data_IF_383622463779
#
_entry.id   IF_383622463779
#
_cell.length_a   1.000
_cell.length_b   1.000
_cell.length_c   1.000
_cell.angle_alpha   90.00
_cell.angle_beta   90.00
_cell.angle_gamma   90.00
#
_symmetry.space_group_name_H-M   'P 1'
#
loop_
_entity.id
_entity.type
_entity.pdbx_description
1 polymer ?
#
# COMPACT_ATOMS: atom_id res chain seq x y z
N UNK A 1 -4.29 -15.26 17.22
CA UNK A 1 -3.19 -14.63 16.53
C UNK A 1 -1.78 -15.82 16.64
N UNK A 2 -0.81 -15.13 15.30
CA UNK A 2 0.24 -15.59 15.01
C UNK A 2 1.52 -14.88 16.08
N UNK A 3 2.27 -15.99 16.51
CA UNK A 3 3.17 -15.05 17.48
C UNK A 3 4.52 -14.83 16.37
N UNK A 4 4.85 -13.67 17.14
CA UNK A 4 6.68 -13.25 16.27
C UNK A 4 7.26 -13.56 16.91
N UNK A 5 8.04 -14.77 16.92
CA UNK A 5 9.65 -14.58 16.94
C UNK A 5 10.68 -14.33 16.71
N UNK A 6 12.13 -13.94 16.94
CA UNK A 6 13.02 -13.27 16.43
C UNK A 6 14.55 -13.74 16.44
N UNK A 7 14.92 -13.94 15.41
CA UNK A 7 16.43 -14.44 15.38
C UNK A 7 17.17 -13.21 15.15
N UNK A 8 18.24 -13.20 15.67
CA UNK A 8 19.56 -12.81 15.51
C UNK A 8 20.15 -12.93 14.51
N UNK A 9 20.75 -12.39 13.41
CA UNK A 9 21.40 -12.50 12.06
C UNK A 9 23.12 -12.03 12.51
N UNK A 10 24.26 -12.69 11.68
CA UNK A 10 25.18 -12.21 11.99
C UNK A 10 25.91 -10.73 12.36
N UNK A 11 25.00 -9.51 12.01
CA UNK A 11 25.63 -8.06 12.28
C UNK A 11 24.41 -7.63 13.93
N UNK A 12 23.94 -8.93 14.53
CA UNK A 12 23.41 -8.66 16.04
C UNK A 12 21.80 -7.73 15.50
N UNK A 13 21.64 -7.99 14.68
CA UNK A 13 19.90 -7.32 14.70
C UNK A 13 19.01 -8.39 14.93
N UNK A 14 18.04 -8.19 14.97
CA UNK A 14 16.96 -9.09 15.16
C UNK A 14 15.54 -8.92 14.17
N UNK A 15 15.75 -10.07 13.44
CA UNK A 15 14.53 -10.58 12.32
C UNK A 15 13.59 -11.50 12.93
N UNK A 16 12.63 -10.26 12.99
CA UNK A 16 11.20 -10.71 12.68
C UNK A 16 10.72 -12.19 12.09
N UNK A 17 10.38 -13.09 12.71
CA UNK A 17 9.76 -14.59 12.01
C UNK A 17 8.54 -14.57 12.50
N UNK A 18 7.78 -14.78 11.85
CA UNK A 18 6.15 -15.33 11.72
C UNK A 18 5.94 -16.89 11.52
N UNK A 19 5.93 -17.47 12.41
CA UNK A 19 5.93 -18.96 11.91
C UNK A 19 7.35 -19.11 11.86
N UNK A 20 7.50 -19.72 10.62
CA UNK A 20 8.88 -20.07 10.22
C UNK A 20 9.87 -19.16 9.05
N UNK A 21 8.53 -18.15 8.77
CA UNK A 21 8.90 -16.91 7.71
C UNK A 21 9.21 -16.17 7.85
N UNK A 22 10.78 -15.29 7.80
CA UNK A 22 11.59 -14.47 7.97
C UNK A 22 11.10 -13.24 7.46
N UNK A 23 10.42 -12.02 7.97
CA UNK A 23 10.17 -11.07 7.17
C UNK A 23 10.79 -10.19 6.46
N UNK A 24 12.09 -10.21 6.41
CA UNK A 24 13.49 -10.09 5.89
C UNK A 24 14.77 -11.29 5.85
N UNK A 25 15.39 -10.81 5.02
CA UNK A 25 16.59 -11.80 4.56
C UNK A 25 17.36 -11.94 6.13
N UNK A 26 17.81 -13.11 6.65
CA UNK A 26 18.47 -13.71 7.68
C UNK A 26 20.07 -13.50 7.78
N UNK A 27 20.28 -13.37 6.24
CA UNK A 27 21.61 -13.18 5.95
C UNK A 27 21.94 -11.81 5.70
N UNK A 28 21.46 -10.94 5.19
CA UNK A 28 21.82 -9.60 5.11
C UNK A 28 20.70 -8.92 4.12
N UNK A 29 19.68 -8.24 5.28
CA UNK A 29 18.66 -7.37 5.44
C UNK A 29 18.93 -6.45 4.56
N UNK A 30 20.45 -5.85 4.73
CA UNK A 30 20.20 -4.15 4.37
C UNK A 30 20.89 -4.08 2.95
N UNK A 31 21.26 -5.39 2.23
CA UNK A 31 21.40 -5.03 0.71
C UNK A 31 20.45 -6.03 0.46
N UNK A 32 19.21 -6.67 0.57
CA UNK A 32 18.12 -6.45 0.27
C UNK A 32 17.15 -5.35 0.17
N UNK A 33 17.21 -4.46 1.64
CA UNK A 33 16.39 -3.29 1.62
C UNK A 33 17.11 -2.46 0.43
N UNK A 34 18.42 -2.31 0.62
CA UNK A 34 19.10 -1.34 -0.69
C UNK A 34 18.18 -1.43 -2.11
N UNK A 35 18.60 -2.97 -2.43
CA UNK A 35 18.13 -3.20 -3.78
C UNK A 35 17.17 -2.72 -3.82
N UNK A 36 15.71 -3.28 -2.52
CA UNK A 36 14.36 -3.11 -3.39
C UNK A 36 14.42 -1.20 -3.15
N UNK A 37 14.48 -0.70 -2.53
CA UNK A 37 14.48 1.16 -2.52
C UNK A 37 15.24 1.48 -4.38
N UNK A 38 16.48 0.70 -5.06
CA UNK A 38 16.80 1.38 -6.15
C UNK A 38 15.88 0.49 -7.27
N UNK A 39 15.31 -0.35 -6.81
CA UNK A 39 14.07 -0.76 -7.83
C UNK A 39 12.98 -0.07 -8.26
N UNK A 40 12.73 1.32 -6.95
CA UNK A 40 11.28 2.01 -6.80
C UNK A 40 11.77 3.27 -7.35
N UNK A 41 10.46 3.76 -8.39
CA UNK A 41 10.94 4.91 -9.21
C UNK A 41 10.16 6.09 -8.69
N UNK A 42 11.01 6.30 -6.97
CA UNK A 42 10.44 7.17 -6.55
C UNK A 42 10.59 8.63 -6.77
N UNK A 43 10.62 9.25 -8.18
CA UNK A 43 11.23 10.50 -8.17
C UNK A 43 10.06 11.26 -8.09
N UNK A 44 9.08 11.24 -7.87
CA UNK A 44 7.55 12.16 -8.30
C UNK A 44 7.02 12.60 -6.81
N UNK A 45 7.92 11.80 -5.50
CA UNK A 45 6.56 12.18 -4.28
C UNK A 45 7.68 12.28 -3.17
N UNK A 46 6.88 13.75 -2.31
CA UNK A 46 7.64 13.69 -1.18
C UNK A 46 6.89 13.51 0.14
N UNK A 47 5.84 12.32 -0.22
CA UNK A 47 4.90 11.45 0.77
C UNK A 47 4.50 10.41 0.13
N UNK A 48 4.92 9.59 0.88
CA UNK A 48 4.27 7.98 0.18
C UNK A 48 3.66 7.03 1.51
N UNK A 49 3.05 6.35 1.17
CA UNK A 49 2.64 4.97 2.28
C UNK A 49 3.39 3.67 1.53
N UNK A 50 3.67 3.10 2.78
CA UNK A 50 4.46 1.57 2.87
C UNK A 50 3.68 0.43 3.21
N UNK A 51 3.15 -0.53 2.88
CA UNK A 51 2.63 -1.59 3.10
C UNK A 51 3.88 -2.93 4.17
N UNK A 52 3.63 -2.56 5.32
CA UNK A 52 5.02 -3.64 6.14
C UNK A 52 5.87 -3.12 6.68
N UNK A 53 6.22 -3.26 7.84
CA UNK A 53 7.44 -3.04 8.85
C UNK A 53 8.28 -3.57 8.58
N UNK A 54 7.77 -5.46 9.00
CA UNK A 54 9.00 -5.96 8.65
C UNK A 54 9.84 -5.69 9.79
N UNK A 55 11.17 -5.67 9.66
CA UNK A 55 12.31 -5.62 10.30
C UNK A 55 12.77 -3.96 10.31
N UNK A 56 12.42 -3.46 9.78
CA UNK A 56 12.36 -2.13 8.92
C UNK A 56 13.62 -1.81 8.49
N UNK A 57 14.39 -2.65 7.68
CA UNK A 57 15.64 -2.13 6.92
C UNK A 57 15.36 -1.37 6.06
N UNK A 58 14.19 -1.71 5.05
CA UNK A 58 13.77 -0.89 3.74
C UNK A 58 13.04 0.64 4.27
N UNK A 59 12.47 0.51 5.50
CA UNK A 59 12.39 1.93 6.15
C UNK A 59 13.60 2.91 6.32
N UNK A 60 14.73 2.57 6.94
CA UNK A 60 15.60 3.06 6.97
C UNK A 60 16.01 3.16 5.96
N UNK A 61 16.37 2.62 4.46
CA UNK A 61 17.46 2.73 3.74
C UNK A 61 16.03 3.41 2.94
N UNK A 62 14.65 3.92 2.86
CA UNK A 62 14.13 4.98 2.35
C UNK A 62 14.40 6.20 2.79
N UNK A 63 14.85 6.04 4.02
CA UNK A 63 14.81 7.15 4.91
C UNK A 63 16.27 7.86 4.55
N UNK A 64 17.27 7.33 4.31
CA UNK A 64 18.90 7.23 4.38
C UNK A 64 18.79 7.58 2.37
N UNK A 65 18.41 6.92 1.34
CA UNK A 65 17.89 7.72 0.14
C UNK A 65 17.24 9.05 -0.08
N UNK A 66 16.37 9.02 1.02
CA UNK A 66 15.36 10.39 0.60
C UNK A 66 14.93 11.35 1.88
N UNK A 67 15.75 11.49 2.64
CA UNK A 67 16.33 12.32 4.03
C UNK A 67 14.96 12.87 4.23
N UNK A 68 14.44 13.56 2.79
CA UNK A 68 13.14 14.44 3.15
C UNK A 68 11.61 13.97 2.91
N UNK A 69 11.70 12.54 2.62
CA UNK A 69 10.38 11.52 2.14
C UNK A 69 9.89 11.40 3.35
N UNK A 70 8.03 11.72 3.43
CA UNK A 70 7.35 11.64 4.28
C UNK A 70 6.66 10.32 4.19
N UNK A 71 6.85 9.53 5.09
CA UNK A 71 6.70 7.90 4.63
C UNK A 71 5.56 7.87 5.87
N UNK A 72 4.50 7.16 5.83
CA UNK A 72 3.51 6.52 6.38
C UNK A 72 3.44 5.16 6.10
N UNK A 73 4.10 4.36 7.48
CA UNK A 73 4.21 2.93 7.61
C UNK A 73 2.95 2.41 7.99
N UNK A 74 2.16 1.41 7.25
CA UNK A 74 0.88 0.46 7.92
C UNK A 74 1.65 -0.89 8.10
N UNK A 75 1.18 -1.00 9.29
CA UNK A 75 1.65 -2.57 9.68
C UNK A 75 0.33 -3.12 10.40
N UNK A 76 0.38 -4.42 10.31
CA UNK A 76 -0.95 -5.05 11.28
C UNK A 76 -0.40 -5.80 12.50
N UNK A 77 1.20 -5.86 12.50
CA UNK A 77 1.58 -6.54 14.01
C UNK A 77 2.38 -5.38 14.77
N UNK A 78 1.51 -5.03 16.27
CA UNK A 78 1.63 -4.25 17.22
C UNK A 78 3.46 -4.39 17.42
N UNK A 79 4.19 -5.48 17.37
CA UNK A 79 4.86 -6.19 18.69
C UNK A 79 6.38 -5.45 17.08
N UNK A 80 6.33 -5.44 16.17
CA UNK A 80 7.58 -5.01 15.28
C UNK A 80 7.94 -3.68 15.61
N UNK A 81 7.45 -2.42 15.60
CA UNK A 81 7.06 -0.74 16.19
C UNK A 81 8.77 -1.40 17.43
N UNK A 82 8.00 -1.08 18.65
CA UNK A 82 9.12 -1.37 19.61
C UNK A 82 10.42 -1.56 19.64
N UNK A 83 10.88 -2.84 18.65
CA UNK A 83 12.03 -3.71 18.02
C UNK A 83 12.46 -2.96 17.09
N UNK A 84 11.70 -2.34 16.11
CA UNK A 84 12.80 -1.33 15.12
C UNK A 84 12.97 -0.09 15.85
N UNK A 85 11.93 0.63 16.71
CA UNK A 85 12.85 1.70 17.52
C UNK A 85 14.24 1.18 18.56
N UNK A 86 14.37 0.46 18.99
CA UNK A 86 15.40 -0.42 19.76
C UNK A 86 16.92 -0.60 18.66
N UNK A 87 16.33 -1.11 17.66
CA UNK A 87 17.71 -1.72 16.98
C UNK A 87 17.95 -0.67 15.97
N UNK A 88 17.04 0.32 14.88
CA UNK A 88 17.25 0.67 13.93
C UNK A 88 17.64 2.01 14.43
N UNK A 89 16.86 2.83 15.43
CA UNK A 89 17.72 4.03 16.22
C UNK A 89 16.81 5.43 15.20
N UNK A 90 16.06 4.90 14.48
CA UNK A 90 15.45 6.14 13.67
C UNK A 90 13.49 6.05 14.42
N UNK A 91 13.63 7.30 14.16
CA UNK A 91 12.09 8.02 14.59
C UNK A 91 11.44 8.11 13.37
N UNK A 92 10.34 6.62 13.73
CA UNK A 92 9.42 6.34 12.73
C UNK A 92 7.89 7.64 13.49
N UNK A 93 7.65 8.47 12.44
CA UNK A 93 6.88 9.91 13.31
C UNK A 93 5.83 9.49 12.69
N UNK A 94 5.06 8.80 11.39
CA UNK A 94 4.04 8.01 10.94
C UNK A 94 3.90 6.29 10.73
N UNK A 95 3.90 6.18 12.46
CA UNK A 95 3.33 4.65 11.83
C UNK A 95 1.50 4.34 12.23
N UNK A 96 0.84 3.62 11.72
CA UNK A 96 -0.24 3.04 11.99
C UNK A 96 -0.21 1.53 12.01
N UNK A 97 -0.71 0.83 12.96
CA UNK A 97 -0.93 -0.71 13.25
C UNK A 97 -2.58 -0.37 12.64
N UNK A 98 -3.08 -1.55 11.45
CA UNK A 98 -4.82 -2.26 11.37
C UNK A 98 -4.44 -3.17 11.54
N UNK A 99 -5.65 -3.91 12.64
CA UNK A 99 -5.68 -5.69 12.69
C UNK A 99 -6.62 -5.58 11.72
N UNK A 100 -7.42 -4.82 11.04
CA UNK A 100 -8.85 -5.24 9.96
C UNK A 100 -8.37 -3.87 8.42
N UNK A 101 -9.33 -4.90 7.88
CA UNK A 101 -9.84 -3.74 6.75
C UNK A 101 -10.45 -2.58 7.31
N UNK A 102 -11.51 -2.59 8.15
CA UNK A 102 -12.86 -1.55 8.40
C UNK A 102 -11.53 -0.48 9.24
N UNK A 103 -10.75 -0.88 10.34
CA UNK A 103 -9.78 -0.18 10.85
C UNK A 103 -8.77 0.89 9.67
N UNK A 104 -8.51 0.71 9.01
CA UNK A 104 -8.10 1.15 7.37
C UNK A 104 -9.29 2.19 7.18
N UNK A 105 -10.37 1.86 6.96
CA UNK A 105 -11.06 2.38 5.75
C UNK A 105 -11.72 3.63 6.78
N UNK A 106 -11.87 3.54 7.90
CA UNK A 106 -12.21 4.99 8.88
C UNK A 106 -11.27 5.69 8.99
N UNK A 107 -9.92 5.41 8.95
CA UNK A 107 -8.85 5.97 9.09
C UNK A 107 -8.18 7.52 8.66
N UNK A 108 -7.72 8.32 8.88
CA UNK A 108 -7.01 9.52 8.03
C UNK A 108 -6.09 8.92 7.30
N UNK A 109 -5.46 8.36 7.33
CA UNK A 109 -4.46 7.32 6.48
C UNK A 109 -5.13 7.44 5.14
N UNK A 110 -6.41 6.80 5.48
CA UNK A 110 -7.10 6.71 3.98
C UNK A 110 -7.25 7.14 3.06
N UNK A 111 -8.21 8.48 4.16
CA UNK A 111 -8.46 9.80 3.25
C UNK A 111 -7.34 10.58 2.94
N UNK A 112 -6.37 10.72 3.03
CA UNK A 112 -5.63 11.50 3.11
C UNK A 112 -4.69 10.65 1.68
N UNK A 113 -4.20 9.30 1.95
CA UNK A 113 -3.78 8.42 0.89
C UNK A 113 -4.46 8.72 -0.58
N UNK A 114 -6.36 8.96 -0.51
CA UNK A 114 -7.17 8.90 -1.50
C UNK A 114 -7.04 10.65 -1.72
N UNK A 115 -7.29 11.30 -0.75
CA UNK A 115 -7.08 13.16 -1.84
C UNK A 115 -5.96 13.37 -2.05
N UNK A 116 -4.41 12.85 -1.92
CA UNK A 116 -3.50 13.50 -2.09
C UNK A 116 -2.88 12.82 -3.07
N UNK A 117 -3.64 11.46 -3.44
CA UNK A 117 -3.00 10.56 -4.45
C UNK A 117 -1.96 9.71 -3.94
N UNK A 118 -1.67 9.28 -3.19
CA UNK A 118 -0.35 8.54 -2.69
C UNK A 118 0.16 7.45 -2.88
N UNK A 119 1.31 7.57 -3.27
CA UNK A 119 2.21 6.54 -3.79
C UNK A 119 1.18 5.32 -2.79
N UNK A 120 1.11 3.57 -3.17
CA UNK A 120 2.11 3.10 -2.15
C UNK A 120 2.68 1.83 -2.47
N UNK A 121 3.90 1.88 -1.46
CA UNK A 121 4.69 0.59 -2.09
C UNK A 121 4.45 -0.31 -0.98
N UNK A 122 5.26 -1.44 -1.38
CA UNK A 122 5.14 -2.73 -0.32
C UNK A 122 6.35 -3.69 -0.70
N UNK A 123 7.07 -4.43 0.22
CA UNK A 123 8.74 -4.69 0.33
C UNK A 123 7.36 -6.59 0.75
N UNK A 124 7.28 -7.13 0.04
CA UNK A 124 6.27 -8.78 0.24
C UNK A 124 6.84 -9.05 0.77
N UNK A 125 8.27 -9.34 1.48
CA UNK A 125 8.79 -10.39 2.22
C UNK A 125 8.21 -9.81 3.36
N UNK A 126 8.24 -8.63 4.12
CA UNK A 126 7.36 -8.50 5.35
C UNK A 126 5.96 -8.48 5.45
N UNK A 127 4.87 -8.98 4.24
CA UNK A 127 4.04 -9.61 4.89
C UNK A 127 4.01 -10.54 5.57
N UNK A 128 4.60 -11.83 5.36
CA UNK A 128 4.92 -13.16 6.05
C UNK A 128 3.71 -13.74 5.72
N UNK A 129 2.68 -14.32 6.90
CA UNK A 129 1.59 -14.92 6.85
C UNK A 129 0.69 -13.98 6.66
N UNK A 130 0.46 -12.48 6.67
CA UNK A 130 -0.41 -11.56 6.76
C UNK A 130 -1.09 -11.08 5.47
N UNK A 131 -0.59 -12.04 4.49
CA UNK A 131 -0.55 -11.74 2.56
C UNK A 131 -1.68 -11.43 2.45
N UNK A 132 -3.29 -11.90 2.91
CA UNK A 132 -4.58 -11.46 2.56
C UNK A 132 -5.30 -10.20 3.05
N UNK A 133 -4.48 -10.14 4.49
CA UNK A 133 -4.33 -9.07 5.15
C UNK A 133 -4.17 -7.51 4.59
N UNK A 134 -2.74 -7.53 4.09
CA UNK A 134 -1.62 -6.93 3.49
C UNK A 134 -2.37 -6.54 1.78
N UNK A 135 -2.72 -7.65 1.21
CA UNK A 135 -3.28 -7.34 0.17
C UNK A 135 -4.44 -6.92 -0.39
N UNK A 136 -5.19 -6.94 1.23
CA UNK A 136 -7.24 -6.06 0.73
C UNK A 136 -6.46 -4.72 1.08
N UNK A 137 -5.53 -4.07 2.08
CA UNK A 137 -5.14 -2.91 2.67
C UNK A 137 -4.37 -2.53 1.28
N UNK A 138 -3.55 -2.77 0.55
CA UNK A 138 -2.92 -2.38 -1.00
C UNK A 138 -4.35 -2.15 -2.04
N UNK A 139 -5.21 -3.25 -1.96
CA UNK A 139 -5.85 -2.99 -2.86
C UNK A 139 -7.20 -1.57 -2.69
N UNK A 140 -7.34 -1.64 -1.33
CA UNK A 140 -8.21 -0.33 -1.11
C UNK A 140 -6.98 1.24 -0.76
N UNK A 141 -6.29 1.23 -0.63
CA UNK A 141 -5.24 2.29 -0.66
C UNK A 141 -5.06 2.81 -2.04
N UNK A 142 -4.87 1.20 -3.03
CA UNK A 142 -4.52 1.98 -4.62
C UNK A 142 -5.86 2.18 -5.52
N UNK A 143 -7.34 2.06 -4.74
CA UNK A 143 -8.02 2.34 -5.90
C UNK A 143 -8.64 1.15 -6.53
N UNK A 144 -7.83 -0.12 -6.36
CA UNK A 144 -8.28 -1.39 -6.63
C UNK A 144 -9.23 -1.97 -6.35
N UNK A 145 -9.84 -1.61 -5.49
CA UNK A 145 -11.31 -2.31 -5.08
C UNK A 145 -12.34 -1.44 -5.52
N UNK A 146 -13.45 -1.99 -5.61
CA UNK A 146 -14.95 -1.11 -5.65
C UNK A 146 -15.39 -0.35 -4.54
N UNK A 147 -15.07 -0.23 -3.20
CA UNK A 147 -15.01 0.82 -2.51
C UNK A 147 -13.91 1.77 -3.00
N UNK A 148 -12.80 1.71 -3.10
CA UNK A 148 -11.36 2.75 -3.16
C UNK A 148 -12.14 3.36 -4.51
N UNK A 149 -12.22 2.48 -5.64
CA UNK A 149 -11.81 3.37 -6.77
C UNK A 149 -13.27 4.26 -6.77
N UNK A 150 -14.42 3.90 -6.35
CA UNK A 150 -15.35 4.64 -6.15
C UNK A 150 -15.02 5.98 -5.59
N UNK A 151 -14.52 5.63 -3.98
CA UNK A 151 -13.94 7.18 -3.65
C UNK A 151 -12.81 7.91 -4.01
N UNK A 152 -11.68 7.29 -4.89
CA UNK A 152 -10.90 7.97 -6.04
C UNK A 152 -11.34 8.96 -6.87
N UNK A 153 -12.71 8.29 -7.69
CA UNK A 153 -12.94 8.44 -8.82
C UNK A 153 -14.10 9.92 -7.66
N UNK A 154 -14.42 9.75 -7.03
CA UNK A 154 -15.15 11.12 -6.42
C UNK A 154 -14.21 12.07 -5.78
N UNK A 155 -12.86 11.71 -5.20
CA UNK A 155 -11.90 12.33 -5.12
C UNK A 155 -11.58 13.06 -6.31
N UNK A 156 -11.60 12.76 -7.75
CA UNK A 156 -11.56 13.51 -8.72
C UNK A 156 -12.36 14.09 -9.15
N UNK A 157 -13.60 14.59 -9.10
CA UNK A 157 -14.83 14.81 -9.07
C UNK A 157 -15.76 14.09 -10.73
N UNK A 158 -15.28 12.79 -10.49
CA UNK A 158 -16.10 11.58 -11.07
C UNK A 158 -17.40 11.12 -10.52
N UNK A 159 -18.32 11.19 -11.14
CA UNK A 159 -19.79 10.68 -11.27
C UNK A 159 -19.99 9.07 -11.52
N UNK A 160 -20.34 8.25 -11.12
CA UNK A 160 -20.39 6.65 -11.11
C UNK A 160 -21.34 6.55 -10.71
N UNK A 161 -22.73 5.78 -11.55
CA UNK A 161 -24.17 5.24 -10.91
C UNK A 161 -23.75 3.77 -10.22
N UNK A 162 -24.60 4.08 -9.10
CA UNK A 162 -24.45 2.48 -8.44
C UNK A 162 -24.79 1.27 -9.05
N UNK A 163 -25.47 1.43 -10.15
CA UNK A 163 -25.96 0.03 -10.80
C UNK A 163 -24.35 -0.64 -11.61
N UNK A 164 -23.89 0.77 -12.61
CA UNK A 164 -22.29 0.34 -13.12
C UNK A 164 -21.61 -0.05 -11.76
N UNK A 165 -21.57 0.45 -10.33
CA UNK A 165 -20.63 0.33 -9.51
C UNK A 165 -21.23 -1.61 -9.01
N UNK A 166 -22.21 -1.35 -9.12
CA UNK A 166 -22.89 -2.92 -8.77
C UNK A 166 -22.59 -4.35 -9.42
N UNK A 167 -22.52 -4.03 -11.17
CA UNK A 167 -21.95 -4.94 -11.87
C UNK A 167 -20.27 -5.27 -11.59
N UNK A 168 -19.59 -4.37 -10.82
CA UNK A 168 -18.39 -4.83 -10.54
C UNK A 168 -18.13 -5.80 -9.18
N UNK A 169 -19.16 -6.20 -8.81
CA UNK A 169 -19.28 -7.19 -7.49
C UNK A 169 -18.44 -8.31 -7.88
N UNK A 170 -17.82 -7.92 -6.66
CA UNK A 170 -17.32 -9.77 -6.24
C UNK A 170 -16.07 -10.59 -7.38
N UNK A 171 -14.85 -9.54 -7.49
CA UNK A 171 -13.80 -10.32 -8.28
C UNK A 171 -12.88 -10.20 -6.88
N UNK A 172 -12.58 -10.98 -6.19
CA UNK A 172 -11.07 -10.94 -5.24
C UNK A 172 -9.71 -10.66 -6.00
N UNK A 173 -9.72 -10.21 -7.32
CA UNK A 173 -8.59 -9.85 -7.82
C UNK A 173 -8.90 -8.50 -8.30
N UNK A 174 -7.63 -7.63 -7.79
CA UNK A 174 -7.64 -6.15 -7.73
C UNK A 174 -7.97 -5.64 -9.17
N UNK A 175 -9.09 -4.62 -8.79
CA UNK A 175 -9.34 -3.40 -10.10
C UNK A 175 -8.31 -3.15 -11.16
N UNK A 176 -8.24 -3.17 -12.96
CA UNK A 176 -7.09 -2.74 -13.22
C UNK A 176 -7.25 -1.52 -13.60
N UNK A 177 -6.68 -0.82 -14.86
CA UNK A 177 -6.87 0.30 -15.32
C UNK A 177 -7.86 0.64 -16.34
N UNK A 178 -8.04 -1.06 -17.13
CA UNK A 178 -9.01 -1.58 -17.70
C UNK A 178 -10.50 -1.20 -16.92
N UNK A 179 -10.65 -2.11 -16.39
CA UNK A 179 -11.84 -2.11 -15.70
C UNK A 179 -12.29 -1.01 -15.04
N UNK A 180 -11.57 0.21 -14.66
CA UNK A 180 -11.90 1.70 -14.39
C UNK A 180 -11.80 2.67 -15.75
N UNK A 181 -11.69 1.97 -16.41
CA UNK A 181 -12.05 2.79 -17.56
C UNK A 181 -13.30 2.39 -18.78
N UNK A 182 -13.53 1.24 -18.03
CA UNK A 182 -15.23 0.33 -18.53
C UNK A 182 -16.13 0.98 -17.60
N UNK A 183 -15.70 1.32 -16.56
CA UNK A 183 -16.84 1.52 -15.35
C UNK A 183 -17.14 2.98 -15.91
N UNK A 184 -16.24 3.87 -16.36
CA UNK A 184 -16.39 5.10 -16.64
C UNK A 184 -17.36 5.26 -17.84
N UNK A 185 -17.03 5.13 -18.69
CA UNK A 185 -17.09 4.52 -20.26
C UNK A 185 -18.89 3.89 -19.81
N UNK A 186 -19.48 2.93 -19.35
CA UNK A 186 -20.77 2.57 -18.81
C UNK A 186 -21.44 3.63 -18.26
N UNK A 187 -21.17 4.34 -17.16
CA UNK A 187 -21.90 5.24 -16.49
C UNK A 187 -22.64 5.88 -17.40
N UNK A 188 -24.06 5.85 -17.03
CA UNK A 188 -24.89 6.19 -17.48
C UNK A 188 -24.85 8.26 -17.21
N UNK A 189 -24.47 8.94 -15.69
CA UNK A 189 -24.33 10.01 -15.48
C UNK A 189 -24.27 11.38 -16.21
N UNK A 190 -24.65 12.48 -16.36
CA UNK A 190 -24.25 13.65 -17.18
C UNK A 190 -22.93 14.07 -17.58
N UNK A 191 -21.92 13.76 -16.25
CA UNK A 191 -20.69 13.94 -16.06
C UNK A 191 -20.18 13.24 -16.50
N UNK A 192 -20.13 11.57 -16.41
CA UNK A 192 -19.41 10.63 -17.05
C UNK A 192 -19.54 10.60 -18.92
N UNK A 193 -20.71 10.99 -18.99
CA UNK A 193 -21.14 11.44 -20.63
C UNK A 193 -20.32 12.44 -20.80
N UNK A 194 -20.20 13.77 -20.46
CA UNK A 194 -18.88 14.40 -21.16
C UNK A 194 -17.75 13.83 -20.97
N UNK A 195 -17.61 13.45 -20.09
CA UNK A 195 -16.10 12.63 -19.88
C UNK A 195 -15.61 11.47 -20.59
N UNK A 196 -16.72 10.86 -21.32
CA UNK A 196 -16.61 9.57 -21.91
C UNK A 196 -15.51 9.82 -22.77
N UNK A 197 -15.34 10.50 -23.73
CA UNK A 197 -14.17 10.49 -24.83
C UNK A 197 -12.75 10.48 -24.17
N UNK A 198 -13.03 11.31 -23.01
CA UNK A 198 -11.12 11.15 -22.23
C UNK A 198 -11.03 9.86 -22.43
N UNK A 199 -11.73 8.79 -21.38
CA UNK A 199 -11.37 7.75 -20.73
C UNK A 199 -11.53 6.98 -22.32
N UNK A 200 -12.29 6.68 -23.58
CA UNK A 200 -12.20 5.97 -24.49
C UNK A 200 -10.96 6.43 -25.46
N UNK A 201 -10.28 7.41 -25.62
CA UNK A 201 -8.37 7.86 -25.89
C UNK A 201 -7.95 7.23 -24.82
N UNK A 202 -8.02 6.63 -23.93
CA UNK A 202 -6.88 6.29 -22.44
C UNK A 202 -7.70 4.77 -22.95
N UNK A 203 -8.29 4.04 -23.14
CA UNK A 203 -8.50 2.76 -23.26
C UNK A 203 -7.76 1.86 -24.74
N UNK A 204 -7.59 3.39 -25.86
CA UNK A 204 -6.92 2.65 -27.01
C UNK A 204 -5.66 2.82 -26.77
N UNK A 205 -5.07 3.85 -25.67
CA UNK A 205 -3.58 3.94 -25.60
C UNK A 205 -3.22 2.66 -24.50
N UNK A 206 -3.85 1.74 -23.66
CA UNK A 206 -3.74 0.69 -22.80
C UNK A 206 -3.69 -0.49 -24.23
N UNK A 207 -4.01 -0.88 -24.81
CA UNK A 207 -4.07 -2.06 -25.92
C UNK A 207 -2.58 -2.15 -26.48
#
# INVERSE_FOLDING_TARGET
MNTISFSENAEGYLIPLEGTVALCSLKDATSEAEKWVSEQNMSISNEIVVLGLGAGFHIRALQEAHPGLKIHIVECRDQLAPIYKKQIQSVIENYSCYHNLEELLSSELFERTITKSLPVYFFRQCWGMQEDLFYSLWKNLTGRSVYAIARHFANLGLEIDETTLATLKTTEAPLTIRDATDIIINSKTPEARAQRSYFEALKELIK
#
